data_IF_689721714619
#
_entry.id   IF_689721714619
#
_cell.length_a   1.000
_cell.length_b   1.000
_cell.length_c   1.000
_cell.angle_alpha   90.00
_cell.angle_beta   90.00
_cell.angle_gamma   90.00
#
_symmetry.space_group_name_H-M   'P 1'
#
loop_
_entity.id
_entity.type
_entity.pdbx_description
1 polymer ?
#
# COMPACT_ATOMS: atom_id res chain seq x y z
N UNK A 1 -11.49 47.64 -15.76
CA UNK A 1 -11.60 47.08 -16.65
C UNK A 1 -10.76 46.46 -17.55
N UNK A 2 -10.73 45.21 -18.28
CA UNK A 2 -10.22 44.31 -18.99
C UNK A 2 -9.57 43.23 -18.21
N UNK A 3 -10.03 42.35 -18.18
CA UNK A 3 -9.75 40.96 -17.73
C UNK A 3 -9.27 39.77 -18.85
N UNK A 4 -8.13 39.43 -18.59
CA UNK A 4 -7.54 38.46 -19.71
C UNK A 4 -7.13 36.69 -18.54
N UNK A 5 -8.49 35.90 -19.72
CA UNK A 5 -8.46 34.43 -19.10
C UNK A 5 -6.91 34.06 -20.03
N UNK A 6 -6.88 32.77 -18.78
CA UNK A 6 -5.89 31.91 -19.51
C UNK A 6 -6.43 30.97 -21.02
N UNK A 7 -5.80 30.70 -21.61
CA UNK A 7 -5.81 30.08 -22.97
C UNK A 7 -5.36 28.63 -22.86
N UNK A 8 -6.36 28.02 -22.72
CA UNK A 8 -6.87 26.09 -22.68
C UNK A 8 -6.93 26.07 -24.02
N UNK A 9 -6.04 24.93 -24.65
CA UNK A 9 -5.71 24.26 -25.71
C UNK A 9 -6.65 23.46 -26.33
N UNK A 10 -7.38 23.38 -27.54
CA UNK A 10 -8.25 22.28 -27.93
C UNK A 10 -7.23 21.65 -28.66
N UNK A 11 -7.26 20.52 -27.81
CA UNK A 11 -6.85 18.60 -29.00
C UNK A 11 -8.14 17.64 -27.99
N UNK A 12 -9.25 18.16 -28.92
CA UNK A 12 -10.13 16.99 -28.70
C UNK A 12 -11.32 17.40 -29.49
N UNK A 13 -10.60 17.04 -30.89
CA UNK A 13 -11.58 16.45 -32.30
C UNK A 13 -10.72 15.93 -32.89
N UNK A 14 -11.41 14.49 -33.39
CA UNK A 14 -11.18 13.29 -34.31
C UNK A 14 -10.87 12.50 -33.32
N UNK A 15 -11.83 11.40 -33.03
CA UNK A 15 -11.85 9.94 -33.26
C UNK A 15 -13.20 9.47 -33.48
N UNK A 16 -13.81 9.62 -34.72
CA UNK A 16 -15.10 8.38 -34.94
C UNK A 16 -14.48 7.47 -35.39
N UNK A 17 -15.06 6.23 -34.29
CA UNK A 17 -15.58 4.36 -34.98
C UNK A 17 -16.51 4.49 -35.84
N UNK A 18 -16.75 4.57 -37.20
CA UNK A 18 -17.85 4.12 -37.83
C UNK A 18 -18.04 2.31 -37.18
N UNK A 19 -19.03 2.42 -36.58
CA UNK A 19 -19.91 1.58 -36.21
C UNK A 19 -21.11 1.16 -35.99
N UNK A 20 -21.62 1.16 -37.57
CA UNK A 20 -23.40 0.82 -37.73
C UNK A 20 -23.98 -0.16 -36.42
N UNK A 21 -24.52 0.73 -35.07
CA UNK A 21 -25.24 -0.01 -34.86
C UNK A 21 -26.95 0.12 -35.25
N UNK A 22 -27.72 -0.70 -35.49
CA UNK A 22 -29.00 -0.78 -35.75
C UNK A 22 -29.84 -0.36 -34.07
N UNK A 23 -30.72 0.35 -34.72
CA UNK A 23 -32.05 0.87 -33.32
C UNK A 23 -32.86 -0.31 -33.46
N UNK A 24 -33.24 -1.17 -32.86
CA UNK A 24 -33.88 -2.01 -32.27
C UNK A 24 -35.30 -0.87 -31.78
N UNK A 25 -36.30 -1.11 -32.70
CA UNK A 25 -37.55 -0.20 -32.61
C UNK A 25 -38.57 -0.86 -31.28
N UNK A 26 -38.49 0.59 -30.75
CA UNK A 26 -39.06 0.36 -29.04
C UNK A 26 -40.72 0.62 -29.79
N UNK A 27 -41.50 0.20 -29.90
CA UNK A 27 -42.97 0.22 -30.58
C UNK A 27 -43.75 0.05 -28.88
N UNK A 28 -44.13 0.80 -28.00
CA UNK A 28 -45.24 1.03 -27.10
C UNK A 28 -46.33 0.18 -27.06
N UNK A 29 -46.51 -1.15 -26.76
CA UNK A 29 -47.53 -1.74 -26.17
C UNK A 29 -48.52 -1.09 -25.13
N UNK A 30 -49.80 -0.87 -25.74
CA UNK A 30 -50.34 -0.55 -24.83
C UNK A 30 -50.47 -1.44 -23.47
N UNK A 31 -50.73 -0.82 -22.60
CA UNK A 31 -51.30 -1.00 -21.03
C UNK A 31 -52.70 -1.83 -20.90
N UNK A 32 -52.48 -3.12 -20.94
CA UNK A 32 -53.69 -3.58 -20.22
C UNK A 32 -53.43 -3.35 -19.11
N UNK A 33 -54.81 -3.29 -18.64
CA UNK A 33 -55.01 -2.85 -17.09
C UNK A 33 -55.21 -4.87 -16.19
N UNK A 34 -53.87 -4.86 -15.81
CA UNK A 34 -53.87 -5.98 -15.05
C UNK A 34 -54.38 -5.91 -13.46
N UNK A 35 -55.36 -6.13 -13.14
CA UNK A 35 -55.78 -6.63 -11.49
C UNK A 35 -54.93 -6.40 -10.80
N UNK A 36 -54.96 -6.08 -9.41
CA UNK A 36 -54.09 -6.28 -8.40
C UNK A 36 -54.05 -8.02 -8.01
N UNK A 37 -53.05 -8.51 -8.02
CA UNK A 37 -53.16 -9.68 -7.23
C UNK A 37 -53.58 -9.45 -5.65
N UNK A 38 -54.55 -9.24 -5.44
CA UNK A 38 -54.94 -10.23 -4.32
C UNK A 38 -54.50 -11.36 -4.24
N UNK A 39 -53.72 -12.16 -3.40
CA UNK A 39 -53.30 -13.26 -3.65
C UNK A 39 -52.91 -13.30 -2.04
N UNK A 40 -54.17 -13.71 -1.19
CA UNK A 40 -54.06 -14.40 0.31
C UNK A 40 -52.38 -15.05 0.45
N UNK A 41 -51.36 -14.23 0.98
CA UNK A 41 -50.41 -15.47 1.92
C UNK A 41 -50.88 -16.41 2.37
N UNK A 42 -51.30 -17.35 1.84
CA UNK A 42 -51.23 -18.94 1.38
C UNK A 42 -49.49 -19.00 1.72
N UNK A 43 -49.79 -19.33 2.81
CA UNK A 43 -48.66 -20.09 3.38
C UNK A 43 -47.93 -21.23 2.50
N UNK A 44 -46.89 -20.96 1.55
CA UNK A 44 -46.28 -21.39 0.46
C UNK A 44 -45.55 -21.72 1.35
N UNK A 45 -45.56 -23.17 1.63
CA UNK A 45 -44.47 -24.25 2.09
C UNK A 45 -42.79 -23.84 1.56
N UNK A 46 -42.37 -23.30 2.41
CA UNK A 46 -40.89 -23.04 2.59
C UNK A 46 -40.12 -24.39 1.86
N UNK A 47 -39.64 -24.59 0.82
CA UNK A 47 -38.92 -25.89 0.38
C UNK A 47 -37.45 -25.63 1.14
N UNK A 48 -37.33 -26.55 1.82
CA UNK A 48 -35.71 -26.97 2.56
C UNK A 48 -34.82 -26.41 1.73
N UNK A 49 -34.70 -26.26 0.44
CA UNK A 49 -33.85 -26.06 -0.43
C UNK A 49 -33.57 -24.21 -0.52
N UNK A 50 -35.06 -24.01 -0.27
CA UNK A 50 -34.60 -21.80 -0.24
C UNK A 50 -34.03 -21.77 1.35
N UNK A 51 -33.51 -22.61 2.34
CA UNK A 51 -33.26 -22.08 3.54
C UNK A 51 -31.47 -22.71 3.04
N UNK A 52 -30.94 -23.34 2.43
CA UNK A 52 -29.62 -23.65 1.88
C UNK A 52 -29.03 -22.83 1.64
N UNK A 53 -27.72 -22.47 2.61
CA UNK A 53 -27.15 -21.20 1.88
C UNK A 53 -26.11 -21.65 0.71
N UNK A 54 -26.14 -22.62 -0.31
CA UNK A 54 -25.71 -22.77 -0.85
C UNK A 54 -26.56 -22.53 -2.47
N UNK A 55 -27.98 -22.02 -2.02
CA UNK A 55 -28.93 -22.52 -3.28
C UNK A 55 -29.98 -21.18 -2.85
N UNK A 56 -29.64 -20.64 -1.76
CA UNK A 56 -31.30 -19.75 -1.38
C UNK A 56 -30.90 -18.25 -2.32
N UNK A 57 -32.44 -18.55 -2.45
CA UNK A 57 -32.97 -17.30 -3.32
C UNK A 57 -32.63 -15.70 -2.49
N UNK A 58 -32.77 -14.62 -3.54
CA UNK A 58 -32.14 -13.47 -2.43
C UNK A 58 -33.24 -12.91 -2.09
N UNK A 59 -34.85 -13.62 -2.29
CA UNK A 59 -36.01 -13.15 -1.44
C UNK A 59 -35.78 -13.78 0.27
N UNK A 60 -34.97 -14.98 0.29
CA UNK A 60 -34.96 -15.54 1.24
C UNK A 60 -33.69 -15.78 1.70
N UNK A 61 -32.38 -14.06 1.65
CA UNK A 61 -31.51 -14.29 2.02
C UNK A 61 -31.39 -13.82 3.56
N UNK A 62 -32.67 -12.98 3.82
CA UNK A 62 -32.72 -11.90 5.11
C UNK A 62 -33.21 -13.22 5.94
N UNK A 63 -34.18 -13.84 5.67
CA UNK A 63 -34.62 -15.47 6.29
C UNK A 63 -33.48 -16.62 6.60
N UNK A 64 -32.54 -16.55 5.91
CA UNK A 64 -31.26 -17.17 6.21
C UNK A 64 -30.59 -17.02 7.35
N UNK A 65 -30.12 -15.69 7.19
CA UNK A 65 -29.37 -14.49 7.65
C UNK A 65 -30.01 -14.44 9.38
N UNK A 66 -31.51 -14.12 9.79
CA UNK A 66 -32.07 -14.28 10.50
C UNK A 66 -32.13 -15.49 11.28
N UNK A 67 -31.69 -16.99 10.52
CA UNK A 67 -30.93 -18.43 11.58
C UNK A 67 -29.82 -18.24 11.96
N UNK A 68 -28.92 -17.08 11.11
CA UNK A 68 -27.72 -17.37 11.43
C UNK A 68 -26.81 -18.13 10.50
N UNK A 69 -26.93 -18.31 9.69
CA UNK A 69 -26.45 -18.69 8.57
C UNK A 69 -26.31 -17.59 7.53
N UNK A 70 -25.22 -17.57 6.77
CA UNK A 70 -24.59 -16.83 6.26
C UNK A 70 -24.76 -16.98 4.20
N UNK A 71 -25.30 -16.85 3.70
CA UNK A 71 -25.23 -17.29 2.29
C UNK A 71 -24.16 -17.16 1.21
N UNK A 72 -23.90 -18.17 0.84
CA UNK A 72 -22.56 -18.78 0.24
C UNK A 72 -22.05 -18.20 -0.90
N UNK A 73 -21.44 -17.25 -1.50
CA UNK A 73 -20.53 -17.06 -2.61
C UNK A 73 -21.43 -15.83 -3.13
N UNK A 74 -21.68 -15.26 -4.45
CA UNK A 74 -22.78 -14.35 -5.28
C UNK A 74 -24.14 -15.00 -5.39
N UNK A 75 -24.67 -14.15 -5.30
CA UNK A 75 -26.28 -14.40 -5.82
C UNK A 75 -26.69 -15.38 -7.59
N UNK A 76 -25.44 -14.80 -8.57
CA UNK A 76 -25.13 -15.65 -9.68
C UNK A 76 -24.85 -17.21 -9.51
N UNK A 77 -23.81 -17.28 -8.25
CA UNK A 77 -23.25 -18.54 -8.39
C UNK A 77 -24.88 -19.53 -7.65
N UNK A 78 -25.38 -19.14 -6.64
CA UNK A 78 -26.56 -19.66 -6.30
C UNK A 78 -27.84 -20.07 -7.27
N UNK A 79 -28.09 -19.19 -7.65
CA UNK A 79 -28.91 -19.34 -8.95
C UNK A 79 -28.83 -19.96 -10.30
N UNK A 80 -27.13 -20.29 -10.28
CA UNK A 80 -26.86 -21.32 -11.56
C UNK A 80 -26.67 -22.48 -10.82
N UNK A 81 -26.06 -23.13 -10.00
CA UNK A 81 -26.58 -24.07 -8.95
C UNK A 81 -27.44 -24.73 -8.95
N UNK A 82 -28.56 -24.11 -8.61
CA UNK A 82 -29.92 -24.18 -8.61
C UNK A 82 -30.51 -24.84 -10.51
N UNK A 83 -30.19 -23.92 -11.21
CA UNK A 83 -30.44 -23.97 -12.48
C UNK A 83 -29.92 -24.83 -13.98
N UNK A 84 -28.59 -25.32 -13.31
CA UNK A 84 -27.64 -26.04 -13.55
C UNK A 84 -27.33 -27.86 -13.64
N UNK A 85 -26.98 -28.51 -14.15
CA UNK A 85 -26.35 -29.86 -13.47
C UNK A 85 -25.06 -29.28 -12.94
N UNK A 86 -25.11 -30.12 -11.81
CA UNK A 86 -24.20 -30.43 -11.04
C UNK A 86 -22.80 -31.33 -11.28
N UNK A 87 -22.21 -30.47 -12.74
CA UNK A 87 -21.13 -31.40 -13.16
C UNK A 87 -19.59 -30.50 -13.21
N UNK A 88 -18.74 -30.98 -12.58
CA UNK A 88 -17.70 -29.98 -12.41
C UNK A 88 -17.49 -29.72 -13.49
N UNK A 89 -16.30 -28.43 -13.07
CA UNK A 89 -15.88 -27.46 -14.04
C UNK A 89 -14.99 -28.38 -15.33
N UNK A 90 -13.93 -28.92 -14.69
CA UNK A 90 -13.64 -29.94 -15.53
C UNK A 90 -13.81 -31.18 -16.91
N UNK A 91 -15.16 -31.28 -16.10
CA UNK A 91 -15.79 -32.26 -17.23
C UNK A 91 -16.89 -31.78 -17.91
N UNK A 92 -16.73 -30.14 -18.46
CA UNK A 92 -17.85 -29.58 -19.11
C UNK A 92 -17.60 -30.17 -20.59
N UNK A 93 -18.90 -30.45 -21.33
CA UNK A 93 -18.52 -31.18 -22.75
C UNK A 93 -18.32 -29.69 -24.04
N UNK A 94 -17.22 -29.36 -23.80
CA UNK A 94 -16.61 -28.41 -24.44
C UNK A 94 -15.51 -28.61 -25.32
N UNK A 95 -15.47 -29.18 -26.87
CA UNK A 95 -14.81 -30.11 -27.94
C UNK A 95 -13.34 -29.20 -27.58
N UNK A 96 -13.06 -27.82 -27.89
CA UNK A 96 -11.99 -27.24 -27.14
C UNK A 96 -11.26 -26.72 -26.03
N UNK A 97 -11.60 -26.87 -24.82
CA UNK A 97 -11.93 -26.94 -23.77
C UNK A 97 -11.17 -28.27 -23.49
N UNK A 98 -11.77 -29.43 -23.33
CA UNK A 98 -11.13 -31.04 -23.28
C UNK A 98 -9.93 -31.32 -24.20
N UNK A 99 -9.78 -30.50 -25.38
CA UNK A 99 -8.88 -31.17 -26.07
C UNK A 99 -7.55 -30.03 -25.61
N UNK A 100 -7.86 -28.76 -25.47
CA UNK A 100 -7.09 -28.00 -24.47
C UNK A 100 -6.48 -28.62 -23.24
N UNK A 101 -7.09 -29.39 -22.35
CA UNK A 101 -6.99 -30.23 -21.33
C UNK A 101 -6.20 -31.08 -21.93
N UNK A 102 -6.41 -31.92 -22.61
CA UNK A 102 -5.33 -32.79 -22.90
C UNK A 102 -4.11 -33.04 -23.33
N UNK A 103 -3.77 -31.43 -24.28
CA UNK A 103 -2.70 -30.97 -23.86
C UNK A 103 -1.71 -30.66 -23.03
N UNK A 104 -2.32 -30.19 -21.91
CA UNK A 104 -2.27 -29.56 -20.44
C UNK A 104 -1.50 -30.72 -19.89
N UNK A 105 -2.41 -31.62 -19.74
CA UNK A 105 -2.25 -32.66 -19.04
C UNK A 105 -0.91 -33.64 -19.71
N UNK A 106 -0.81 -33.47 -21.06
CA UNK A 106 1.11 -33.79 -21.36
C UNK A 106 1.58 -33.52 -21.07
N UNK A 107 1.55 -32.04 -21.06
CA UNK A 107 2.54 -31.28 -20.73
C UNK A 107 2.88 -31.73 -19.13
N UNK A 108 2.21 -31.51 -18.13
CA UNK A 108 2.24 -31.52 -17.18
C UNK A 108 2.73 -32.73 -16.93
N UNK A 109 2.63 -33.86 -17.10
CA UNK A 109 3.70 -35.59 -16.91
C UNK A 109 4.62 -35.36 -17.43
N UNK A 110 4.87 -34.42 -18.53
CA UNK A 110 6.29 -34.36 -18.76
C UNK A 110 7.31 -33.34 -17.74
N UNK A 111 6.42 -32.69 -17.48
CA UNK A 111 7.30 -31.68 -16.24
C UNK A 111 7.59 -32.61 -14.80
N UNK A 112 6.38 -33.19 -14.57
CA UNK A 112 6.35 -34.00 -13.71
C UNK A 112 7.89 -35.21 -13.86
N UNK A 113 7.93 -35.76 -14.58
CA UNK A 113 9.20 -36.54 -15.03
C UNK A 113 10.47 -35.56 -14.97
N UNK A 114 10.32 -34.35 -15.33
CA UNK A 114 11.36 -33.91 -15.20
C UNK A 114 11.76 -33.09 -13.82
N UNK A 115 10.75 -33.11 -12.87
CA UNK A 115 10.77 -32.89 -11.57
C UNK A 115 11.62 -34.19 -10.64
N UNK A 116 10.83 -35.03 -11.00
CA UNK A 116 11.17 -36.80 -10.68
C UNK A 116 12.92 -37.11 -10.83
N UNK A 117 13.34 -36.55 -12.46
CA UNK A 117 14.59 -36.95 -12.66
C UNK A 117 15.69 -35.41 -11.77
N UNK A 118 14.86 -34.55 -11.88
CA UNK A 118 15.97 -33.26 -11.27
C UNK A 118 16.29 -33.47 -9.44
N UNK A 119 15.31 -34.23 -8.99
CA UNK A 119 15.17 -34.31 -7.68
C UNK A 119 16.09 -35.74 -7.18
N UNK A 120 16.15 -36.75 -8.71
CA UNK A 120 17.53 -37.54 -7.89
C UNK A 120 18.81 -37.05 -8.38
N UNK A 121 18.64 -36.10 -9.31
CA UNK A 121 20.35 -35.06 -9.51
C UNK A 121 20.56 -34.65 -8.23
N UNK A 122 19.57 -34.01 -7.52
CA UNK A 122 19.81 -33.13 -5.82
C UNK A 122 20.58 -34.64 -5.37
N UNK A 123 19.50 -35.51 -5.37
CA UNK A 123 19.47 -36.52 -4.12
C UNK A 123 21.01 -37.48 -4.35
N UNK A 124 21.64 -37.18 -5.70
CA UNK A 124 22.37 -38.03 -6.09
C UNK A 124 23.85 -37.15 -6.01
N UNK A 125 23.79 -35.82 -5.94
CA UNK A 125 24.76 -35.14 -5.24
C UNK A 125 25.03 -34.75 -4.37
N UNK A 126 24.05 -34.49 -3.01
CA UNK A 126 23.79 -34.20 -2.22
C UNK A 126 24.40 -35.51 -1.05
N UNK A 127 24.66 -36.90 -1.76
CA UNK A 127 25.41 -38.16 -1.44
C UNK A 127 26.88 -38.04 -2.10
N UNK A 128 27.54 -37.44 -2.77
CA UNK A 128 28.73 -37.39 -3.38
C UNK A 128 29.55 -36.08 -1.92
N UNK A 129 30.88 -36.87 -2.31
CA UNK A 129 31.77 -35.90 -1.40
C UNK A 129 32.57 -34.76 -1.88
N UNK A 130 32.49 -33.63 -1.18
CA UNK A 130 33.06 -32.15 -1.78
C UNK A 130 33.85 -32.62 -2.15
N UNK A 131 35.08 -33.55 -1.69
CA UNK A 131 36.72 -33.28 -2.08
C UNK A 131 36.87 -33.75 -3.70
N UNK A 132 35.48 -35.36 -4.22
CA UNK A 132 35.89 -35.64 -5.70
C UNK A 132 35.02 -34.16 -6.33
N UNK A 133 34.90 -33.53 -6.01
CA UNK A 133 34.26 -32.36 -7.13
C UNK A 133 35.42 -31.26 -7.07
N UNK A 134 35.45 -30.94 -8.60
CA UNK A 134 36.52 -29.63 -9.16
C UNK A 134 36.04 -29.00 -8.76
N UNK A 135 36.79 -28.46 -7.83
CA UNK A 135 35.97 -26.62 -6.87
C UNK A 135 35.35 -27.00 -5.37
N UNK A 136 35.22 -28.12 -5.18
CA UNK A 136 35.34 -28.63 -3.66
C UNK A 136 33.72 -28.17 -2.84
N UNK A 137 33.74 -27.82 -2.09
CA UNK A 137 32.40 -27.34 -1.31
C UNK A 137 31.45 -26.20 -1.93
N UNK A 138 32.07 -25.24 -2.07
CA UNK A 138 31.29 -24.51 -3.04
C UNK A 138 30.80 -24.44 -3.99
N UNK A 139 31.17 -25.32 -4.96
CA UNK A 139 30.92 -25.51 -6.36
C UNK A 139 29.86 -26.33 -5.95
N UNK A 140 29.33 -27.44 -4.84
CA UNK A 140 28.55 -28.38 -4.67
C UNK A 140 27.04 -27.19 -4.43
N UNK A 141 27.86 -26.30 -3.65
CA UNK A 141 26.34 -25.55 -2.83
C UNK A 141 25.95 -24.85 -3.74
N UNK A 142 26.64 -24.14 -4.74
CA UNK A 142 26.39 -23.62 -5.89
C UNK A 142 25.19 -24.09 -6.87
N UNK A 143 25.83 -25.45 -7.42
CA UNK A 143 25.19 -26.37 -8.14
C UNK A 143 23.66 -27.34 -7.40
N UNK A 144 23.79 -27.72 -5.99
CA UNK A 144 22.58 -27.75 -5.08
C UNK A 144 21.67 -26.55 -5.66
N UNK A 145 21.94 -25.38 -5.11
CA UNK A 145 21.12 -24.25 -5.30
C UNK A 145 20.52 -24.19 -6.23
N UNK A 146 21.37 -24.10 -7.27
CA UNK A 146 20.81 -24.31 -8.80
C UNK A 146 19.53 -25.04 -9.52
N UNK A 147 20.23 -26.29 -8.87
CA UNK A 147 18.85 -27.82 -9.45
C UNK A 147 17.86 -27.11 -8.04
N UNK A 148 18.13 -26.78 -7.05
CA UNK A 148 16.87 -26.75 -6.68
C UNK A 148 16.05 -25.36 -7.10
N UNK A 149 16.26 -24.34 -7.19
CA UNK A 149 15.29 -23.66 -7.57
C UNK A 149 14.65 -23.76 -9.29
N UNK A 150 15.82 -25.17 -10.00
CA UNK A 150 14.91 -24.90 -11.18
C UNK A 150 13.73 -25.88 -10.75
N UNK A 151 14.42 -27.42 -9.81
CA UNK A 151 13.25 -27.65 -9.40
C UNK A 151 11.88 -27.17 -9.11
N UNK A 152 11.70 -25.64 -8.56
CA UNK A 152 10.69 -25.16 -7.58
C UNK A 152 10.29 -24.52 -9.40
N UNK A 153 10.78 -23.93 -9.98
CA UNK A 153 10.31 -23.25 -11.02
C UNK A 153 9.65 -24.43 -12.01
N UNK A 154 10.05 -25.78 -11.84
CA UNK A 154 9.21 -26.93 -12.91
C UNK A 154 8.23 -27.01 -11.50
N UNK A 155 7.81 -27.03 -10.64
CA UNK A 155 6.54 -27.27 -9.74
C UNK A 155 5.56 -26.10 -10.33
N UNK A 156 6.63 -24.78 -10.46
CA UNK A 156 5.78 -24.10 -11.00
C UNK A 156 4.43 -23.99 -12.46
N UNK A 157 5.76 -24.76 -13.04
CA UNK A 157 4.98 -23.87 -14.62
C UNK A 157 4.06 -25.73 -15.05
N UNK A 158 4.19 -27.06 -14.12
CA UNK A 158 3.51 -28.07 -13.69
C UNK A 158 2.23 -27.25 -13.51
N UNK A 159 1.95 -26.60 -13.00
CA UNK A 159 0.33 -26.32 -12.20
C UNK A 159 0.08 -24.50 -12.60
N UNK A 160 0.56 -24.05 -13.57
CA UNK A 160 0.74 -22.59 -14.26
C UNK A 160 -0.13 -22.55 -14.71
N UNK A 161 -0.98 -23.50 -15.74
CA UNK A 161 -1.75 -23.99 -16.85
C UNK A 161 -3.11 -24.01 -15.72
N UNK A 162 -3.12 -24.92 -15.27
CA UNK A 162 -4.57 -25.00 -14.52
C UNK A 162 -5.42 -24.61 -14.21
N UNK A 163 -6.52 -24.64 -14.59
CA UNK A 163 -7.94 -23.94 -14.74
C UNK A 163 -8.53 -23.57 -13.04
N UNK A 164 -8.29 -24.81 -12.22
CA UNK A 164 -8.63 -24.99 -11.05
C UNK A 164 -7.28 -24.40 -10.20
N UNK A 165 -6.48 -24.69 -10.45
CA UNK A 165 -5.55 -23.55 -9.02
C UNK A 165 -5.82 -22.19 -9.58
N UNK A 166 -5.76 -21.61 -10.98
CA UNK A 166 -6.39 -20.28 -10.80
C UNK A 166 -7.67 -19.58 -10.75
N UNK A 167 -8.90 -20.39 -10.70
CA UNK A 167 -9.75 -20.36 -10.00
C UNK A 167 -9.60 -20.05 -8.27
N UNK A 168 -8.51 -20.92 -7.66
CA UNK A 168 -8.65 -20.86 -6.05
C UNK A 168 -8.15 -19.76 -6.08
N UNK A 169 -7.14 -19.29 -6.38
CA UNK A 169 -6.50 -18.19 -6.45
C UNK A 169 -7.35 -16.65 -6.66
N UNK A 170 -7.81 -16.50 -7.52
CA UNK A 170 -8.54 -15.68 -7.74
C UNK A 170 -9.60 -15.47 -6.71
N UNK A 171 -9.78 -16.59 -6.46
CA UNK A 171 -11.17 -16.85 -5.43
C UNK A 171 -10.69 -16.54 -4.10
N UNK A 172 -9.29 -16.05 -3.61
CA UNK A 172 -8.55 -16.05 -2.21
C UNK A 172 -8.44 -17.27 -1.62
N UNK A 173 -8.88 -18.82 -1.96
CA UNK A 173 -8.81 -19.62 -1.19
C UNK A 173 -6.82 -20.66 -1.54
N UNK A 174 -6.69 -20.08 -2.05
CA UNK A 174 -5.25 -20.47 -2.40
C UNK A 174 -4.28 -20.69 -1.21
N UNK A 175 -3.57 -21.65 -1.27
CA UNK A 175 -2.94 -22.43 -0.25
C UNK A 175 -1.47 -21.69 -0.31
N UNK A 176 -1.23 -20.98 0.48
CA UNK A 176 0.15 -20.16 0.37
C UNK A 176 1.74 -20.85 0.64
N UNK A 177 1.64 -21.82 1.03
CA UNK A 177 2.45 -23.39 1.18
C UNK A 177 3.08 -23.80 0.16
N UNK A 178 2.46 -23.80 -0.84
CA UNK A 178 2.48 -23.85 -2.42
C UNK A 178 3.12 -23.02 -3.49
N UNK A 179 3.92 -23.44 -4.09
CA UNK A 179 4.80 -22.22 -5.00
C UNK A 179 4.03 -21.84 -5.70
N UNK A 180 2.71 -22.34 -6.57
CA UNK A 180 1.84 -21.64 -7.37
C UNK A 180 1.22 -20.87 -6.81
N UNK A 181 0.31 -20.78 -5.69
CA UNK A 181 -0.09 -19.51 -5.06
C UNK A 181 0.49 -18.10 -4.82
N UNK A 182 2.08 -18.58 -4.10
CA UNK A 182 3.01 -17.61 -4.22
C UNK A 182 3.37 -16.88 -5.59
N UNK A 183 3.61 -17.52 -6.50
CA UNK A 183 3.74 -17.05 -8.06
C UNK A 183 2.96 -16.34 -8.09
N UNK A 184 1.79 -16.70 -8.43
CA UNK A 184 0.48 -15.61 -8.37
C UNK A 184 0.59 -14.73 -7.81
N UNK A 185 0.60 -14.57 -6.24
CA UNK A 185 0.56 -13.62 -5.76
C UNK A 185 1.77 -12.63 -5.82
N UNK A 186 3.18 -12.99 -6.17
CA UNK A 186 3.82 -11.95 -6.41
C UNK A 186 3.49 -11.43 -7.74
N UNK A 187 3.42 -12.36 -8.96
CA UNK A 187 3.02 -11.73 -10.23
C UNK A 187 1.82 -10.21 -9.94
N UNK A 188 0.71 -10.83 -9.36
CA UNK A 188 -0.41 -10.01 -8.93
C UNK A 188 0.44 -8.76 -8.35
N UNK A 189 0.85 -8.85 -7.24
CA UNK A 189 1.42 -7.42 -6.01
C UNK A 189 2.58 -6.87 -7.52
N UNK A 190 3.37 -7.55 -8.57
CA UNK A 190 4.40 -6.52 -9.46
C UNK A 190 3.93 -5.31 -10.45
N UNK A 191 2.47 -6.75 -10.46
CA UNK A 191 1.61 -5.88 -11.91
C UNK A 191 1.16 -4.07 -11.44
N UNK A 192 0.80 -3.96 -10.07
CA UNK A 192 0.17 -2.77 -9.77
C UNK A 192 1.05 -2.62 -8.25
N UNK A 193 0.74 -3.13 -7.61
CA UNK A 193 0.95 -2.58 -5.93
C UNK A 193 2.46 -2.28 -5.73
N UNK A 194 3.45 -3.36 -6.40
CA UNK A 194 4.58 -3.08 -5.90
C UNK A 194 5.22 -1.93 -6.79
N UNK A 195 4.63 -1.52 -8.03
CA UNK A 195 4.63 0.01 -8.94
C UNK A 195 4.09 1.09 -8.13
N UNK A 196 3.67 0.53 -7.41
CA UNK A 196 3.07 2.05 -6.58
C UNK A 196 3.38 2.40 -5.61
N UNK A 197 4.02 1.37 -4.79
CA UNK A 197 5.31 1.64 -3.86
C UNK A 197 6.71 2.19 -4.42
N UNK A 198 6.81 1.57 -5.26
CA UNK A 198 8.28 1.71 -6.08
C UNK A 198 8.88 3.63 -6.37
N UNK A 199 6.50 3.91 -7.22
CA UNK A 199 6.85 5.32 -7.17
C UNK A 199 6.97 6.14 -6.00
N UNK A 200 6.13 5.54 -4.97
CA UNK A 200 6.25 6.37 -3.73
C UNK A 200 7.33 6.33 -2.73
N UNK A 201 8.28 5.64 -3.04
CA UNK A 201 9.37 5.89 -2.18
C UNK A 201 10.46 6.21 -3.33
N UNK A 202 10.67 6.95 -4.72
CA UNK A 202 10.85 7.99 -5.45
C UNK A 202 10.40 9.32 -5.18
N UNK A 203 9.12 9.00 -4.73
CA UNK A 203 8.45 10.84 -5.30
C UNK A 203 8.21 11.09 -3.26
N UNK A 204 8.64 10.40 -2.71
CA UNK A 204 8.79 10.61 -1.09
C UNK A 204 10.52 10.96 -0.76
N UNK A 205 11.31 11.00 -1.62
CA UNK A 205 12.33 10.83 -1.16
C UNK A 205 13.34 10.13 -0.46
N UNK A 206 12.18 9.00 -0.31
CA UNK A 206 12.71 7.91 1.03
C UNK A 206 13.85 6.95 0.87
N UNK A 207 14.65 6.91 -0.92
CA UNK A 207 16.00 7.05 -1.18
C UNK A 207 16.09 8.41 -1.80
N UNK A 208 17.09 8.95 -1.45
CA UNK A 208 18.06 8.38 -0.82
C UNK A 208 17.97 8.88 1.03
N UNK A 209 17.19 9.75 1.44
CA UNK A 209 17.30 10.21 2.54
C UNK A 209 17.25 9.21 4.00
N UNK A 210 16.59 7.86 4.52
CA UNK A 210 16.43 7.12 4.98
C UNK A 210 17.65 5.81 4.54
N UNK A 211 17.55 5.36 3.45
CA UNK A 211 17.92 4.38 3.07
C UNK A 211 18.88 4.78 1.61
N UNK A 212 20.35 4.31 1.34
CA UNK A 212 20.49 3.94 0.53
C UNK A 212 20.01 3.60 -0.88
N UNK A 213 19.17 2.27 -0.59
CA UNK A 213 19.06 1.26 -1.50
C UNK A 213 17.77 0.94 -0.64
N UNK A 214 16.35 0.76 -1.59
CA UNK A 214 15.37 -0.06 -1.16
C UNK A 214 14.29 -1.01 -2.13
N UNK A 215 14.63 -1.44 -2.34
CA UNK A 215 13.49 -2.70 -3.00
C UNK A 215 12.72 -3.53 -3.04
N UNK A 216 11.78 -3.39 -2.30
CA UNK A 216 10.54 -4.25 -1.42
C UNK A 216 10.53 -5.96 -2.40
N UNK A 217 10.39 -6.78 -1.29
CA UNK A 217 10.15 -8.29 -2.24
C UNK A 217 8.62 -8.44 -1.29
N UNK A 218 8.03 -7.90 -0.47
CA UNK A 218 7.22 -8.41 0.08
C UNK A 218 5.94 -7.28 -0.15
N UNK A 219 4.76 -7.59 -0.50
CA UNK A 219 3.62 -6.72 -0.07
C UNK A 219 3.27 -5.95 1.24
N UNK A 220 3.01 -5.04 1.71
CA UNK A 220 2.64 -4.28 2.81
C UNK A 220 1.33 -3.50 2.80
N UNK A 221 0.49 -3.96 3.20
CA UNK A 221 -0.52 -3.09 3.17
C UNK A 221 -0.81 -2.87 4.77
N UNK A 222 -1.09 -1.34 5.06
CA UNK A 222 -1.36 -0.23 5.65
C UNK A 222 -2.71 -0.76 6.36
N UNK A 223 -3.40 -1.02 7.62
CA UNK A 223 -4.84 -0.54 8.17
C UNK A 223 -4.65 -0.03 9.45
N UNK A 224 -5.59 1.00 9.40
CA UNK A 224 -6.19 1.78 10.72
C UNK A 224 -7.48 1.06 10.83
N UNK A 225 -7.34 0.70 12.01
CA UNK A 225 -8.65 -0.26 12.61
C UNK A 225 -9.43 -1.02 11.12
N UNK A 226 -10.66 -0.63 10.79
CA UNK A 226 -11.05 -1.37 9.46
C UNK A 226 -10.69 -1.16 8.42
N UNK A 227 -10.12 0.42 7.87
CA UNK A 227 -9.57 1.25 6.63
C UNK A 227 -8.40 0.49 6.25
N UNK A 228 -8.19 -0.03 4.70
CA UNK A 228 -7.24 0.41 4.64
C UNK A 228 -6.64 1.52 4.02
N UNK A 229 -5.54 2.67 4.43
CA UNK A 229 -4.84 3.53 4.05
C UNK A 229 -3.91 3.06 2.38
N UNK A 230 -4.20 4.34 1.63
CA UNK A 230 -3.20 3.89 0.54
C UNK A 230 -1.79 4.51 0.81
N UNK A 231 -0.78 3.82 0.14
CA UNK A 231 0.43 3.98 0.34
C UNK A 231 0.94 5.76 0.14
N UNK A 232 0.91 6.34 1.20
CA UNK A 232 1.42 7.98 1.24
C UNK A 232 -0.20 8.94 1.04
N UNK A 233 -1.18 8.10 1.77
CA UNK A 233 -1.93 9.11 2.21
C UNK A 233 -1.33 9.93 3.52
N UNK A 234 -2.29 10.89 3.41
CA UNK A 234 -2.31 11.90 4.94
C UNK A 234 -3.75 11.46 5.77
N UNK A 235 -2.94 11.15 7.02
CA UNK A 235 -3.87 10.39 8.17
C UNK A 235 -3.96 11.76 9.31
N UNK A 236 -5.07 11.70 9.91
CA UNK A 236 -5.64 11.70 10.83
C UNK A 236 -5.17 11.94 12.24
N UNK A 237 -4.57 12.64 13.14
CA UNK A 237 -4.02 12.16 14.18
C UNK A 237 -4.98 11.34 14.95
N UNK A 238 -6.28 11.53 15.17
CA UNK A 238 -7.61 10.32 15.88
C UNK A 238 -6.97 9.31 14.97
N UNK A 239 -7.19 8.98 13.80
CA UNK A 239 -6.86 7.54 13.41
C UNK A 239 -5.62 7.02 13.53
N UNK A 240 -4.23 7.59 13.39
CA UNK A 240 -3.24 7.25 13.78
C UNK A 240 -2.86 6.87 15.37
N UNK A 241 -3.42 7.37 16.10
CA UNK A 241 -3.37 7.57 17.28
C UNK A 241 -2.98 5.78 18.11
N UNK A 242 -4.28 5.14 17.40
CA UNK A 242 -3.89 3.57 17.60
C UNK A 242 -2.93 2.95 16.90
N UNK A 243 -2.44 2.19 17.46
CA UNK A 243 -0.95 1.38 16.28
C UNK A 243 -2.04 1.10 15.21
N UNK A 244 -1.28 0.37 13.95
CA UNK A 244 -2.22 -0.25 12.94
C UNK A 244 -2.01 -1.33 12.88
N UNK A 245 -2.93 -2.27 12.06
CA UNK A 245 -2.51 -3.48 11.80
C UNK A 245 -1.91 -3.19 10.44
N UNK A 246 -0.55 -4.42 9.97
CA UNK A 246 0.01 -4.48 8.45
C UNK A 246 -0.49 -5.97 8.38
N UNK A 247 -0.81 -5.98 7.15
CA UNK A 247 -0.67 -6.88 6.27
C UNK A 247 0.39 -7.32 5.60
N UNK A 248 0.65 -8.56 5.84
CA UNK A 248 2.33 -8.62 4.92
C UNK A 248 1.87 -10.18 4.43
N UNK A 249 2.44 -9.72 2.70
CA UNK A 249 2.22 -10.79 1.80
C UNK A 249 3.93 -11.16 1.77
N UNK A 250 4.47 -12.64 2.30
CA UNK A 250 6.04 -13.05 1.51
C UNK A 250 5.58 -13.59 0.75
N UNK A 251 6.22 -13.83 -0.50
CA UNK A 251 6.51 -14.60 -1.78
C UNK A 251 7.31 -15.87 -1.71
N UNK A 252 8.25 -15.95 -0.73
CA UNK A 252 9.21 -16.93 -0.69
C UNK A 252 8.56 -18.04 0.44
N UNK A 253 9.44 -19.21 0.46
CA UNK A 253 8.86 -20.09 1.20
C UNK A 253 9.20 -19.64 2.93
N UNK A 254 9.05 -20.56 3.86
CA UNK A 254 9.42 -20.39 4.93
C UNK A 254 9.13 -19.74 6.23
N UNK A 255 9.17 -19.92 7.64
CA UNK A 255 9.50 -18.87 8.51
C UNK A 255 10.84 -17.79 8.47
N UNK A 256 10.38 -16.96 8.76
CA UNK A 256 11.31 -15.93 9.06
C UNK A 256 11.05 -15.15 10.26
N UNK A 257 11.80 -14.78 10.64
CA UNK A 257 12.07 -13.47 12.07
C UNK A 257 12.17 -12.09 11.45
N UNK A 258 11.51 -10.98 11.95
CA UNK A 258 11.52 -10.12 11.25
C UNK A 258 11.32 -8.57 12.56
N UNK A 259 12.01 -7.68 11.97
CA UNK A 259 11.68 -6.18 12.66
C UNK A 259 11.31 -5.32 12.03
N UNK A 260 9.97 -4.72 12.60
CA UNK A 260 9.22 -3.66 12.13
C UNK A 260 9.55 -2.19 12.82
N UNK A 261 9.94 -1.26 12.03
CA UNK A 261 10.28 0.12 12.26
C UNK A 261 9.56 1.07 11.79
N UNK A 262 8.86 1.94 12.54
CA UNK A 262 7.76 2.56 12.00
C UNK A 262 8.94 4.17 12.45
N UNK A 263 9.44 5.05 11.66
CA UNK A 263 10.32 6.30 11.60
C UNK A 263 9.57 7.00 10.89
N UNK A 264 9.57 8.49 11.64
CA UNK A 264 9.30 9.50 10.99
C UNK A 264 10.67 10.46 10.61
N UNK A 265 10.61 10.67 9.64
CA UNK A 265 11.34 11.41 8.67
C UNK A 265 12.10 13.23 9.11
N UNK A 266 11.07 13.50 9.32
CA UNK A 266 10.61 14.69 9.21
C UNK A 266 10.26 15.64 10.33
N UNK A 267 10.93 15.58 11.70
CA UNK A 267 10.83 15.85 12.87
C UNK A 267 11.73 17.05 12.50
N UNK A 268 10.96 18.50 13.00
CA UNK A 268 11.84 20.10 12.72
C UNK A 268 12.68 20.35 13.94
N UNK A 269 13.99 20.41 13.23
CA UNK A 269 15.31 20.68 14.35
C UNK A 269 15.80 22.00 14.13
N UNK A 270 14.88 23.14 14.72
CA UNK A 270 14.72 24.30 15.00
C UNK A 270 16.63 25.04 15.28
N UNK A 271 16.76 24.34 16.02
CA UNK A 271 18.72 24.43 16.22
C UNK A 271 19.80 24.62 15.63
N UNK A 272 19.24 23.50 14.50
CA UNK A 272 20.61 22.97 13.56
C UNK A 272 19.64 23.56 12.40
N UNK A 273 18.57 24.20 12.10
CA UNK A 273 17.74 24.74 10.61
C UNK A 273 17.59 23.64 9.75
N UNK A 274 17.23 22.21 10.20
CA UNK A 274 17.33 21.23 9.79
C UNK A 274 16.61 20.27 10.12
N UNK A 275 16.02 18.91 9.51
CA UNK A 275 15.02 17.91 10.10
C UNK A 275 15.68 16.55 11.02
N UNK A 276 15.10 15.93 12.05
CA UNK A 276 15.91 15.17 13.04
C UNK A 276 15.21 13.67 12.44
N UNK A 277 14.95 12.42 12.60
CA UNK A 277 14.46 11.30 12.70
C UNK A 277 13.85 10.95 13.98
N UNK A 278 12.63 10.63 14.43
CA UNK A 278 12.58 9.89 15.53
C UNK A 278 11.63 8.16 15.05
N UNK A 279 11.73 7.68 16.00
CA UNK A 279 11.53 5.75 15.82
C UNK A 279 10.00 5.95 16.92
N UNK A 280 9.18 6.42 15.85
CA UNK A 280 7.45 5.80 16.75
C UNK A 280 7.44 4.69 17.18
N UNK A 281 7.98 3.46 16.60
CA UNK A 281 7.78 1.97 16.70
C UNK A 281 8.62 1.23 16.38
N UNK A 282 9.00 0.49 17.02
CA UNK A 282 10.40 -0.68 17.03
C UNK A 282 10.05 -2.11 17.47
N UNK A 283 10.04 -3.28 17.01
CA UNK A 283 9.96 -4.13 17.32
C UNK A 283 10.66 -4.92 16.53
N UNK A 284 11.50 -6.52 17.21
CA UNK A 284 11.81 -7.40 16.53
C UNK A 284 10.98 -8.96 17.26
N UNK A 285 12.03 -10.11 16.27
CA UNK A 285 11.72 -11.12 16.45
C UNK A 285 10.55 -11.37 16.61
N UNK A 286 10.00 -11.04 15.68
CA UNK A 286 8.26 -11.06 15.14
C UNK A 286 8.66 -12.24 14.27
N UNK A 287 7.27 -13.52 14.06
CA UNK A 287 7.65 -14.55 13.04
C UNK A 287 6.59 -14.05 11.98
N UNK A 288 7.08 -14.34 10.61
CA UNK A 288 5.66 -14.09 9.74
C UNK A 288 5.95 -15.48 8.52
N UNK A 289 5.13 -15.65 8.28
CA UNK A 289 5.06 -17.08 7.52
C UNK A 289 3.97 -16.50 6.30
N UNK A 290 4.49 -16.80 5.03
CA UNK A 290 3.45 -16.73 4.03
C UNK A 290 1.95 -16.94 3.93
N UNK A 291 1.44 -18.15 5.27
CA UNK A 291 0.03 -18.28 5.07
C UNK A 291 -0.49 -17.14 5.99
N UNK A 292 0.30 -16.41 7.11
CA UNK A 292 -0.34 -16.17 8.29
C UNK A 292 0.19 -14.62 7.95
N UNK A 293 -1.08 -13.86 7.26
CA UNK A 293 -0.51 -12.33 6.30
C UNK A 293 -0.90 -11.05 7.58
N UNK A 294 -1.46 -11.57 8.90
CA UNK A 294 -2.31 -10.25 9.44
C UNK A 294 -1.21 -10.45 10.49
N UNK A 295 -0.67 -9.05 10.79
CA UNK A 295 0.30 -8.45 11.50
C UNK A 295 -0.28 -7.34 12.58
N UNK A 296 -1.22 -7.38 13.69
CA UNK A 296 -1.58 -6.65 14.25
C UNK A 296 -0.38 -5.89 15.22
N UNK A 297 0.04 -4.66 15.21
CA UNK A 297 1.13 -4.06 16.10
C UNK A 297 0.57 -4.02 17.69
N UNK A 298 -0.56 -3.90 17.83
CA UNK A 298 -1.50 -4.16 18.87
C UNK A 298 -1.46 -5.08 20.25
N UNK A 299 -1.01 -6.20 19.19
CA UNK A 299 -0.60 -7.72 19.62
C UNK A 299 0.34 -8.05 20.03
N UNK A 300 1.82 -6.90 19.48
CA UNK A 300 2.49 -7.40 20.16
C UNK A 300 3.16 -6.81 21.36
N UNK A 301 2.86 -7.47 22.22
CA UNK A 301 3.61 -6.96 23.22
C UNK A 301 4.41 -7.24 24.49
N UNK A 302 5.04 -8.56 23.61
CA UNK A 302 5.89 -9.34 24.58
C UNK A 302 7.37 -8.19 24.97
N UNK A 303 8.36 -9.01 25.99
CA UNK A 303 9.59 -8.33 26.07
C UNK A 303 10.25 -8.37 25.53
N UNK A 304 10.52 -9.74 25.07
CA UNK A 304 11.10 -9.99 24.04
C UNK A 304 11.19 -9.96 22.67
N UNK A 305 10.37 -8.71 22.71
CA UNK A 305 10.00 -8.37 21.03
C UNK A 305 9.60 -6.97 20.96
N UNK A 306 8.88 -6.40 22.21
CA UNK A 306 8.43 -4.81 21.96
C UNK A 306 9.64 -4.24 21.96
N UNK A 307 10.39 -3.38 21.76
CA UNK A 307 11.62 -2.14 22.09
C UNK A 307 10.50 -0.64 22.41
N UNK A 308 10.72 -0.29 21.44
CA UNK A 308 10.17 1.16 21.36
C UNK A 308 8.26 0.67 21.60
N UNK A 309 7.57 1.52 22.46
CA UNK A 309 6.10 0.90 21.83
C UNK A 309 5.59 2.25 20.83
N UNK A 310 4.48 2.02 20.91
CA UNK A 310 3.65 2.88 20.09
C UNK A 310 3.36 4.63 20.25
N UNK A 311 3.89 5.06 19.74
CA UNK A 311 4.27 6.58 19.98
C UNK A 311 2.72 6.92 18.68
N UNK A 312 1.69 7.99 19.15
CA UNK A 312 1.03 8.22 17.63
C UNK A 312 1.62 9.35 16.65
N UNK A 313 1.21 9.25 15.29
CA UNK A 313 2.11 10.33 15.02
C UNK A 313 1.54 11.42 14.79
N UNK A 314 2.34 12.78 14.69
CA UNK A 314 1.95 14.18 15.22
C UNK A 314 2.65 14.54 14.18
N UNK A 315 2.54 15.83 14.11
CA UNK A 315 3.10 17.13 13.45
C UNK A 315 2.86 18.57 14.19
N UNK A 316 3.69 19.52 14.27
CA UNK A 316 3.95 20.47 15.01
C UNK A 316 2.79 21.75 13.67
N UNK A 317 2.56 22.61 14.48
CA UNK A 317 1.23 23.65 13.48
C UNK A 317 2.23 24.42 13.08
N UNK A 318 2.21 24.47 11.62
CA UNK A 318 3.04 25.29 10.91
C UNK A 318 3.74 24.37 10.05
N UNK A 319 4.22 23.37 10.17
CA UNK A 319 5.29 22.03 9.65
C UNK A 319 4.94 21.44 8.59
N UNK A 320 5.68 21.09 8.09
CA UNK A 320 5.20 20.48 6.69
C UNK A 320 4.83 19.40 6.87
N UNK A 321 3.98 18.38 6.08
CA UNK A 321 3.66 17.13 6.45
C UNK A 321 4.56 15.78 6.77
N UNK A 322 5.05 15.29 7.35
CA UNK A 322 5.74 14.25 8.41
C UNK A 322 5.10 12.97 7.75
N UNK A 323 6.60 12.40 7.13
CA UNK A 323 6.31 10.84 6.59
C UNK A 323 6.94 10.15 7.37
N UNK A 324 5.59 8.99 7.65
CA UNK A 324 5.83 7.95 8.24
C UNK A 324 6.18 6.72 8.13
N UNK A 325 7.16 6.68 7.71
CA UNK A 325 7.57 5.27 7.06
C UNK A 325 7.42 3.97 7.97
N UNK A 326 7.21 3.02 7.45
CA UNK A 326 6.86 1.62 8.06
C UNK A 326 7.96 0.81 7.24
N UNK A 327 9.37 0.07 7.81
CA UNK A 327 10.19 -1.00 7.63
C UNK A 327 10.02 -2.07 7.84
N UNK A 328 9.69 -3.06 7.00
CA UNK A 328 10.17 -4.34 7.90
C UNK A 328 11.41 -4.57 6.92
N UNK A 329 12.54 -5.30 8.05
CA UNK A 329 13.58 -5.96 8.01
C UNK A 329 13.85 -7.19 8.45
N UNK A 330 14.47 -8.05 7.95
CA UNK A 330 14.63 -8.98 7.72
C UNK A 330 16.04 -9.58 8.55
N UNK A 331 15.74 -10.36 10.22
CA UNK A 331 16.64 -11.17 10.97
C UNK A 331 17.47 -12.01 9.83
N UNK A 332 18.75 -12.78 10.14
CA UNK A 332 19.16 -13.91 9.57
C UNK A 332 18.70 -14.88 10.28
N UNK A 333 18.49 -15.96 9.59
CA UNK A 333 18.15 -16.95 9.64
C UNK A 333 18.87 -17.87 11.25
N UNK A 334 18.07 -18.13 12.54
CA UNK A 334 18.34 -18.60 13.46
C UNK A 334 19.05 -17.39 14.51
N UNK A 335 18.86 -16.15 13.90
CA UNK A 335 19.89 -15.26 14.92
C UNK A 335 18.51 -14.44 15.48
N UNK A 336 18.86 -14.55 16.72
CA UNK A 336 17.25 -13.17 17.53
C UNK A 336 18.23 -12.13 18.05
N UNK A 337 17.76 -11.17 17.57
CA UNK A 337 17.93 -9.71 18.14
C UNK A 337 17.71 -9.84 19.69
N UNK A 338 19.08 -9.30 20.55
CA UNK A 338 18.16 -9.05 21.47
C UNK A 338 17.61 -7.68 22.40
N UNK A 339 16.88 -7.59 22.21
CA UNK A 339 15.38 -6.46 22.82
C UNK A 339 15.84 -5.59 24.05
N UNK A 340 16.60 -6.44 24.71
CA UNK A 340 17.11 -5.36 25.95
C UNK A 340 18.20 -4.34 25.99
N UNK A 341 18.71 -5.09 24.71
CA UNK A 341 20.11 -4.23 24.28
C UNK A 341 19.00 -2.95 23.33
N UNK A 342 18.07 -3.40 22.67
CA UNK A 342 17.23 -2.39 22.14
C UNK A 342 16.55 -1.17 22.70
N UNK A 343 16.12 -1.86 23.61
CA UNK A 343 15.62 -0.36 24.62
C UNK A 343 16.59 0.00 25.25
N UNK A 344 17.46 -0.13 25.43
CA UNK A 344 18.59 0.56 26.01
C UNK A 344 19.04 1.77 24.87
N UNK A 345 19.52 1.15 23.44
CA UNK A 345 20.12 2.37 22.36
C UNK A 345 18.69 2.77 22.12
N UNK A 346 17.92 2.69 21.92
CA UNK A 346 16.36 3.60 21.54
C UNK A 346 15.77 3.75 22.56
N UNK A 347 15.61 3.59 23.72
CA UNK A 347 14.82 4.29 24.52
C UNK A 347 14.33 5.61 24.25
N UNK A 348 15.82 6.63 23.77
CA UNK A 348 14.88 8.16 23.56
C UNK A 348 14.45 8.37 22.60
N UNK A 349 14.00 7.65 21.70
CA UNK A 349 13.61 7.86 20.14
C UNK A 349 14.30 8.75 19.40
N UNK A 350 14.28 9.72 19.42
CA UNK A 350 14.93 11.05 18.67
C UNK A 350 16.22 10.92 18.26
N UNK A 351 16.47 10.79 17.06
CA UNK A 351 17.78 10.72 16.35
C UNK A 351 18.17 9.64 15.74
N UNK A 352 17.23 8.84 15.93
CA UNK A 352 17.04 7.41 14.82
C UNK A 352 17.49 7.01 13.66
N UNK A 353 18.68 6.57 13.79
CA UNK A 353 19.10 5.85 12.59
C UNK A 353 18.69 4.69 11.64
N UNK A 354 17.91 4.57 11.05
CA UNK A 354 17.09 3.02 10.18
C UNK A 354 18.55 2.33 9.54
N UNK A 355 19.61 3.48 9.00
CA UNK A 355 20.71 2.64 8.61
C UNK A 355 21.96 2.19 9.58
N UNK A 356 22.14 2.78 10.38
CA UNK A 356 23.01 2.86 11.78
C UNK A 356 22.28 1.04 12.18
N UNK A 357 21.36 0.82 12.57
CA UNK A 357 20.18 0.15 13.07
C UNK A 357 20.41 -1.40 12.48
N UNK A 358 20.01 -0.91 10.55
CA UNK A 358 20.63 -1.91 9.42
C UNK A 358 21.58 -2.61 9.32
N UNK A 359 22.77 -2.03 10.33
CA UNK A 359 24.19 -2.32 9.66
C UNK A 359 24.61 -3.08 11.65
N UNK A 360 24.38 -2.50 12.33
CA UNK A 360 24.61 -3.19 13.68
C UNK A 360 23.94 -4.65 13.66
N UNK A 361 22.72 -4.82 13.42
CA UNK A 361 22.16 -6.13 13.59
C UNK A 361 22.66 -6.78 12.02
N UNK A 362 23.02 -6.53 11.22
CA UNK A 362 22.86 -7.12 9.87
C UNK A 362 21.66 -7.61 9.20
N UNK A 363 20.83 -6.69 9.85
CA UNK A 363 19.23 -6.70 9.04
C UNK A 363 19.11 -6.33 7.66
N UNK A 364 17.98 -6.96 6.44
CA UNK A 364 17.54 -6.86 4.94
C UNK A 364 15.77 -6.13 5.15
N UNK A 365 16.55 -4.91 4.20
CA UNK A 365 15.11 -4.58 4.52
C UNK A 365 14.63 -4.80 3.47
N UNK A 366 13.31 -5.64 3.51
CA UNK A 366 12.46 -6.53 2.58
C UNK A 366 10.97 -6.00 2.35
N UNK A 367 10.50 -5.47 3.05
CA UNK A 367 9.01 -4.45 2.95
C UNK A 367 8.93 -3.37 3.56
N UNK A 368 8.44 -2.68 2.55
CA UNK A 368 7.85 -1.09 2.50
C UNK A 368 6.57 -0.51 2.56
N UNK A 369 5.97 0.03 3.61
CA UNK A 369 4.63 1.25 3.21
C UNK A 369 4.82 2.79 4.16
N UNK A 370 3.70 3.62 3.86
CA UNK A 370 4.32 5.18 4.17
C UNK A 370 2.94 5.58 4.21
N UNK A 371 2.83 6.51 5.75
CA UNK A 371 1.43 7.17 5.55
C UNK A 371 2.34 9.05 5.97
N UNK A 372 1.60 9.48 6.13
CA UNK A 372 1.88 10.76 6.01
C UNK A 372 0.60 11.45 6.94
N UNK A 373 1.55 12.35 7.76
CA UNK A 373 0.86 13.15 9.14
C UNK A 373 1.09 14.54 8.98
N UNK A 374 -0.30 15.46 8.95
CA UNK A 374 0.06 17.25 9.19
C UNK A 374 -1.03 17.58 10.13
N UNK A 375 -0.40 18.84 10.95
CA UNK A 375 -1.39 18.92 12.07
C UNK A 375 -2.78 19.28 11.40
N UNK A 376 -3.53 18.94 12.45
CA UNK A 376 -5.01 18.92 12.37
C UNK A 376 -5.62 19.41 13.70
N UNK A 377 -7.03 19.63 13.95
CA UNK A 377 -8.34 20.03 14.72
C UNK A 377 -7.38 19.30 15.98
N UNK A 378 -7.13 17.87 15.75
CA UNK A 378 -7.02 16.72 16.88
C UNK A 378 -6.36 16.63 17.66
N UNK A 379 -4.67 17.28 16.93
CA UNK A 379 -3.57 16.70 17.48
C UNK A 379 -2.76 17.25 18.51
N UNK A 380 -3.90 18.57 18.70
CA UNK A 380 -3.20 19.21 20.33
C UNK A 380 -3.94 18.11 21.43
N UNK A 381 -5.12 17.15 21.49
CA UNK A 381 -5.75 16.49 22.07
C UNK A 381 -5.02 15.20 22.34
N UNK A 382 -4.88 14.96 20.79
CA UNK A 382 -3.67 13.42 21.32
C UNK A 382 -2.61 13.56 21.83
N UNK A 383 -1.69 14.63 21.43
CA UNK A 383 -0.42 14.96 21.85
C UNK A 383 -0.93 14.88 23.78
N UNK A 384 -1.63 16.03 24.31
CA UNK A 384 -2.01 15.68 25.75
C UNK A 384 -2.49 14.34 26.13
N UNK A 385 -3.47 13.88 25.65
CA UNK A 385 -3.63 11.83 26.01
C UNK A 385 -2.44 11.54 26.34
N UNK A 386 -1.61 11.47 25.46
CA UNK A 386 -0.05 10.82 25.51
C UNK A 386 1.21 11.47 26.40
N UNK A 387 0.67 12.22 26.51
CA UNK A 387 2.48 13.09 27.29
C UNK A 387 3.08 13.60 26.75
N UNK A 388 2.53 14.34 25.25
CA UNK A 388 3.73 15.11 23.57
C UNK A 388 4.04 16.29 24.06
N UNK A 389 5.26 16.68 24.13
CA UNK A 389 5.45 18.13 24.20
C UNK A 389 5.09 19.06 22.69
N UNK A 390 5.19 20.11 22.74
CA UNK A 390 5.16 20.93 21.55
C UNK A 390 3.97 21.05 20.85
N UNK A 391 2.87 20.78 21.71
CA UNK A 391 1.83 21.30 20.64
C UNK A 391 1.31 23.13 20.76
N UNK A 392 1.76 23.65 21.65
CA UNK A 392 1.91 25.08 22.08
C UNK A 392 2.45 25.78 20.97
N UNK A 393 3.48 24.92 20.37
CA UNK A 393 4.56 25.46 18.75
C UNK A 393 3.84 25.78 18.24
N UNK A 394 3.94 26.77 17.10
CA UNK A 394 4.05 27.07 15.62
C UNK A 394 5.33 27.76 14.98
N UNK A 395 5.29 27.08 14.09
CA UNK A 395 6.56 27.68 12.34
C UNK A 395 5.86 27.91 12.01
N UNK A 396 6.75 29.43 11.52
CA UNK A 396 5.95 30.21 10.46
C UNK A 396 7.40 30.14 9.44
N UNK A 397 6.75 30.67 8.38
CA UNK A 397 7.87 30.96 7.00
C UNK A 397 8.96 31.62 7.80
N UNK A 398 10.36 31.44 7.32
CA UNK A 398 11.29 32.13 7.92
C UNK A 398 11.08 33.69 6.56
N UNK A 399 11.07 34.83 7.00
CA UNK A 399 11.29 35.93 5.86
C UNK A 399 12.25 36.51 5.46
N UNK A 400 12.79 36.28 4.36
CA UNK A 400 13.85 36.40 3.60
C UNK A 400 13.76 38.15 3.79
N UNK A 401 14.36 38.99 3.78
CA UNK A 401 14.57 40.44 3.57
C UNK A 401 15.01 40.55 2.34
N UNK A 402 14.89 41.48 1.43
CA UNK A 402 15.68 41.88 0.30
C UNK A 402 16.97 42.73 0.88
N UNK A 403 18.48 41.74 0.74
CA UNK A 403 19.73 42.17 0.90
C UNK A 403 20.04 43.97 -0.24
N UNK A 404 18.83 43.68 -0.78
CA UNK A 404 19.58 45.10 -1.78
C UNK A 404 19.55 46.31 -0.60
N UNK A 405 20.39 47.08 -0.58
CA UNK A 405 20.35 48.23 0.41
C UNK A 405 19.41 49.24 0.28
N UNK A 406 18.84 50.44 1.15
CA UNK A 406 17.67 51.45 0.67
C UNK A 406 18.23 51.95 0.06
N UNK A 407 18.01 51.94 -1.50
CA UNK A 407 18.35 53.45 -2.66
C UNK A 407 17.23 54.48 -2.25
N UNK A 408 17.74 55.40 -2.78
CA UNK A 408 16.90 56.93 -3.04
C UNK A 408 16.04 56.59 -3.86
N UNK A 409 14.33 56.86 -3.65
CA UNK A 409 13.38 56.87 -4.98
C UNK A 409 14.35 57.45 -6.26
N UNK A 410 13.95 57.16 -7.40
CA UNK A 410 14.22 57.44 -8.84
C UNK A 410 12.65 58.40 -9.52
N UNK A 411 13.10 59.01 -10.32
CA UNK A 411 11.71 59.35 -10.60
C UNK A 411 11.52 60.57 -10.51
N UNK A 412 10.53 61.65 -11.50
CA UNK A 412 10.38 63.08 -11.40
C UNK A 412 9.69 63.18 -10.16
N UNK A 413 8.50 62.57 -9.72
CA UNK A 413 7.26 62.77 -8.69
C UNK A 413 8.17 61.97 -7.84
N UNK A 414 9.07 61.36 -7.50
CA UNK A 414 9.86 60.92 -6.36
C UNK A 414 10.67 61.66 -5.75
N UNK A 415 10.81 62.19 -6.85
CA UNK A 415 12.15 63.86 -6.28
C UNK A 415 11.46 65.30 -5.94
N UNK A 416 10.28 65.19 -6.13
CA UNK A 416 9.62 66.40 -5.36
C UNK A 416 8.32 65.95 -4.65
N UNK A 417 8.40 65.43 -3.61
CA UNK A 417 7.50 64.48 -2.39
C UNK A 417 7.63 65.55 -1.42
N UNK A 418 8.82 66.27 -1.16
CA UNK A 418 9.42 67.05 -0.03
C UNK A 418 8.18 68.71 -0.11
N UNK A 419 8.29 69.56 1.03
CA UNK A 419 7.67 70.64 1.49
C UNK A 419 7.78 71.78 -0.16
N UNK A 420 8.81 71.72 -0.06
CA UNK A 420 9.76 72.54 -1.32
C UNK A 420 8.58 72.69 -2.85
N UNK A 421 8.60 71.55 -2.86
CA UNK A 421 7.47 71.34 -4.51
C UNK A 421 5.65 71.40 -4.35
N UNK A 422 5.25 71.89 -3.36
CA UNK A 422 3.68 71.44 -2.29
C UNK A 422 2.73 72.44 -3.54
N UNK A 423 3.07 73.08 -4.37
CA UNK A 423 2.24 73.40 -5.52
C UNK A 423 2.29 72.63 -6.48
N UNK A 424 3.14 71.72 -6.89
CA UNK A 424 3.16 70.08 -7.59
C UNK A 424 2.89 69.00 -7.41
N UNK A 425 1.88 69.19 -5.65
CA UNK A 425 1.95 67.94 -4.90
C UNK A 425 0.23 67.23 -5.80
N UNK A 426 -0.43 68.35 -6.83
CA UNK A 426 -1.40 67.48 -7.27
C UNK A 426 -1.07 66.35 -8.28
N UNK A 427 0.54 66.50 -8.44
CA UNK A 427 1.13 65.56 -9.56
C UNK A 427 1.69 64.65 -8.94
N UNK A 428 2.27 65.19 -7.50
CA UNK A 428 3.30 64.05 -7.34
C UNK A 428 2.38 62.82 -6.29
N UNK A 429 1.30 63.81 -5.30
CA UNK A 429 0.55 63.13 -3.97
C UNK A 429 -0.54 62.23 -4.84
N UNK A 430 -0.64 61.16 -3.72
CA UNK A 430 -1.45 60.34 -4.08
C UNK A 430 -1.90 59.33 -5.40
N UNK A 431 -0.73 59.34 -5.86
CA UNK A 431 -0.39 58.34 -7.58
C UNK A 431 -1.00 57.07 -6.56
N UNK A 432 -1.94 56.21 -7.68
CA UNK A 432 -2.50 55.11 -7.71
C UNK A 432 -1.43 54.14 -7.34
N UNK A 433 -1.15 53.35 -6.80
CA UNK A 433 0.11 52.19 -6.43
C UNK A 433 1.32 53.05 -5.64
N UNK A 434 1.73 54.19 -5.93
CA UNK A 434 3.11 54.77 -6.07
C UNK A 434 3.17 56.00 -5.28
N UNK A 435 2.34 56.29 -4.67
CA UNK A 435 2.57 57.88 -3.88
C UNK A 435 0.85 57.67 -2.97
N UNK A 436 1.10 58.18 -1.83
CA UNK A 436 -0.04 58.47 -0.97
C UNK A 436 -0.35 59.67 -0.26
N UNK A 437 -0.76 60.19 0.27
CA UNK A 437 -0.83 61.52 1.39
C UNK A 437 0.28 62.24 2.02
N UNK A 438 1.25 61.16 2.46
CA UNK A 438 2.18 61.07 3.58
C UNK A 438 3.40 61.22 2.53
N UNK A 439 3.65 61.03 0.89
CA UNK A 439 4.67 60.35 0.11
C UNK A 439 4.40 59.48 -0.49
N UNK A 440 6.13 59.05 -0.91
CA UNK A 440 6.12 58.18 -1.77
C UNK A 440 6.09 56.44 -1.21
N UNK A 441 5.25 55.84 -1.90
CA UNK A 441 4.81 54.36 -1.23
C UNK A 441 6.20 53.60 -1.09
N UNK A 442 6.81 53.34 -0.01
CA UNK A 442 7.94 52.65 0.02
C UNK A 442 7.51 50.76 -0.35
N UNK A 443 7.59 50.18 -1.36
CA UNK A 443 7.47 48.68 -1.45
C UNK A 443 8.59 48.35 -0.58
N UNK A 444 8.10 47.89 0.31
CA UNK A 444 8.31 47.17 1.35
C UNK A 444 9.69 45.61 0.83
#
# INVERSE_FOLDING_TARGET
>A
MSRCQAVVRPLARQLRPHSVVRPFTTGAAARADVPPPAAEASSSDINPLDLDPNTVLPEFEEQLVRAGKMPVGSRRRRVAIRTTANVPFEHLPYQAFQEARKILAADREQKLAQITATMDKISLLEKKDAATLKGGQAKKDIKLASLRRHADKLKILADVNDPIVKKRFEDGLGDMNKPIYRYYAEKKWRSYDHRLITQRIKQFSIVPDVLPKLEPTADVQLYFRKLKVPPGTIVDSLVSENPPRLRVQVFDKGTRMVSIVVLDADVPDPENDGFAKRCHYLAANVPLDPTDTSLPLSRIKGEDQLAVPWLPAFSQKGAPYHRLGIYLLEQKPGETVDVAKLKELYSRRDGFSLKSFRDKFGLQPFGFNLFRTVWDDNTAAVMARHGIPGADLEFRPTRVHSLKPPVKARGWEAKRQGPKYRHLWKYTKRIRGVSNARGWIKKR
#
